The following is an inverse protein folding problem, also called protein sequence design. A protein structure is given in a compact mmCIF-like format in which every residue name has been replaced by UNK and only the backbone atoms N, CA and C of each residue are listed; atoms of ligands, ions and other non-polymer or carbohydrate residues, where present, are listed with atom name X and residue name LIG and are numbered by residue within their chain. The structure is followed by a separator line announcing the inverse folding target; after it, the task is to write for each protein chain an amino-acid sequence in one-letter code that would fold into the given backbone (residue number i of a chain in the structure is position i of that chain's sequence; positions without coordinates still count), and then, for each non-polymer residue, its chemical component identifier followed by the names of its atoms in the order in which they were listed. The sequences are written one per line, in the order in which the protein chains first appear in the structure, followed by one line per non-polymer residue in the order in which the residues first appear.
data_IF_849257934391
#
_entry.id   IF_849257934391
#
_cell.length_a   1.000
_cell.length_b   1.000
_cell.length_c   1.000
_cell.angle_alpha   90.00
_cell.angle_beta   90.00
_cell.angle_gamma   90.00
#
_symmetry.space_group_name_H-M   'P 1'
#
loop_
_entity.id
_entity.type
_entity.pdbx_description
1 polymer ?
#
# COMPACT_ATOMS: atom_id res chain seq x y z
N UNK A 1 -3.51 46.67 -1.64
CA UNK A 1 -2.02 47.13 -2.61
C UNK A 1 -1.74 45.17 -2.93
N UNK A 2 -1.86 45.22 -4.21
CA UNK A 2 -2.03 43.97 -4.84
C UNK A 2 -1.74 44.29 -6.21
N UNK A 3 -0.30 44.19 -6.61
CA UNK A 3 0.04 44.21 -7.93
C UNK A 3 0.20 43.21 -8.37
N UNK A 4 -0.44 42.50 -9.55
CA UNK A 4 -0.09 41.78 -10.61
C UNK A 4 0.97 42.24 -11.73
N UNK A 5 1.17 41.06 -11.88
CA UNK A 5 2.60 40.91 -12.74
C UNK A 5 1.49 40.94 -14.24
N UNK A 6 1.50 41.97 -15.54
CA UNK A 6 1.16 42.50 -16.41
C UNK A 6 2.55 41.08 -17.26
N UNK A 7 1.47 40.10 -17.92
CA UNK A 7 2.09 39.52 -18.88
C UNK A 7 2.61 40.23 -20.32
N UNK A 8 3.34 41.10 -20.58
CA UNK A 8 3.82 41.30 -21.75
C UNK A 8 3.65 39.78 -22.66
N UNK A 9 2.98 39.50 -23.51
CA UNK A 9 2.73 39.01 -24.71
C UNK A 9 3.35 39.46 -25.84
N UNK A 10 4.84 39.09 -26.06
CA UNK A 10 5.07 39.67 -26.96
C UNK A 10 4.30 39.06 -28.49
N UNK A 11 3.78 39.94 -29.25
CA UNK A 11 3.42 39.89 -30.21
C UNK A 11 4.04 39.71 -31.54
N UNK A 12 5.38 39.27 -31.87
CA UNK A 12 6.49 39.47 -32.68
C UNK A 12 6.76 37.95 -33.32
N UNK A 13 5.95 36.95 -33.28
CA UNK A 13 6.14 35.72 -33.78
C UNK A 13 5.36 35.35 -34.95
N UNK A 14 5.00 36.12 -36.01
CA UNK A 14 4.44 36.01 -36.98
C UNK A 14 5.64 36.51 -38.94
N UNK A 15 6.01 37.15 -38.33
CA UNK A 15 7.34 38.10 -39.66
C UNK A 15 8.17 36.60 -39.57
N UNK A 16 9.18 36.24 -38.90
CA UNK A 16 9.93 35.90 -38.82
C UNK A 16 9.89 34.39 -39.40
N UNK A 17 8.79 33.67 -39.23
CA UNK A 17 8.53 32.65 -39.67
C UNK A 17 9.15 31.99 -41.42
N UNK A 18 8.48 33.34 -42.35
CA UNK A 18 8.60 33.60 -44.03
C UNK A 18 9.93 33.51 -44.17
N UNK A 19 11.23 33.46 -43.48
CA UNK A 19 12.49 33.26 -44.65
C UNK A 19 13.38 32.43 -43.60
N UNK A 20 12.41 30.96 -43.32
CA UNK A 20 13.11 29.59 -43.59
C UNK A 20 14.77 30.02 -44.08
N UNK A 21 15.28 29.11 -43.28
CA UNK A 21 16.90 28.76 -43.58
C UNK A 21 17.07 28.44 -45.13
N UNK A 22 16.04 27.52 -45.53
CA UNK A 22 15.93 27.38 -46.48
C UNK A 22 15.98 27.94 -47.70
N UNK A 23 14.76 28.68 -47.26
CA UNK A 23 14.52 29.69 -48.26
C UNK A 23 15.77 30.29 -48.64
N UNK A 24 16.38 31.31 -47.31
CA UNK A 24 17.73 32.18 -47.80
C UNK A 24 18.86 31.57 -48.31
N UNK A 25 19.03 30.04 -48.38
CA UNK A 25 20.19 29.34 -49.27
C UNK A 25 19.69 29.04 -50.91
N UNK A 26 17.92 28.77 -51.31
CA UNK A 26 17.74 27.77 -52.13
C UNK A 26 17.32 29.29 -53.36
N UNK A 27 17.13 30.78 -52.59
CA UNK A 27 17.06 31.71 -53.53
C UNK A 27 17.82 32.53 -53.98
N UNK A 28 19.37 32.85 -53.49
CA UNK A 28 20.14 32.87 -54.08
C UNK A 28 20.90 32.19 -55.75
N UNK A 29 20.44 30.24 -55.39
CA UNK A 29 20.76 29.67 -56.20
C UNK A 29 19.64 29.33 -57.13
N UNK A 30 18.44 29.65 -56.91
CA UNK A 30 17.50 29.89 -58.32
C UNK A 30 17.55 30.81 -59.05
N UNK A 31 18.16 31.92 -58.23
CA UNK A 31 18.94 33.40 -59.21
C UNK A 31 19.74 32.85 -60.35
N UNK A 32 20.69 32.11 -59.48
CA UNK A 32 21.92 31.62 -60.14
C UNK A 32 21.67 31.12 -61.21
N UNK A 33 20.66 30.01 -60.89
CA UNK A 33 20.37 29.06 -62.56
C UNK A 33 19.69 29.92 -63.36
N UNK A 34 18.57 31.08 -62.90
CA UNK A 34 17.60 31.74 -63.94
C UNK A 34 19.02 32.96 -64.75
N UNK A 35 20.09 33.06 -64.09
CA UNK A 35 20.96 33.61 -64.95
C UNK A 35 21.65 32.95 -65.90
N UNK A 36 21.89 31.69 -65.26
CA UNK A 36 22.65 31.05 -66.20
C UNK A 36 21.97 30.45 -67.40
N UNK A 37 20.82 30.24 -67.48
CA UNK A 37 19.55 29.97 -68.24
C UNK A 37 19.08 31.30 -68.82
N UNK A 38 19.29 31.98 -68.76
CA UNK A 38 19.56 33.57 -69.32
C UNK A 38 20.43 33.59 -70.30
N UNK A 39 21.89 34.03 -69.80
CA UNK A 39 22.78 33.36 -70.54
C UNK A 39 23.06 32.45 -71.41
N UNK A 40 22.26 31.37 -71.32
CA UNK A 40 22.93 30.65 -72.42
C UNK A 40 21.99 30.68 -73.51
N UNK A 41 20.51 31.15 -73.50
CA UNK A 41 19.47 31.68 -74.18
C UNK A 41 19.85 32.48 -75.03
N UNK A 42 20.72 33.64 -74.37
CA UNK A 42 21.19 34.35 -75.20
C UNK A 42 22.45 34.31 -75.84
N UNK A 43 23.22 32.76 -75.94
CA UNK A 43 24.44 32.60 -76.89
C UNK A 43 23.69 31.66 -77.45
N UNK A 44 22.48 30.78 -77.51
CA UNK A 44 21.82 30.32 -79.10
C UNK A 44 21.24 30.87 -80.29
N UNK A 45 21.53 30.09 -81.28
CA UNK A 45 21.50 30.80 -82.31
C UNK A 45 19.80 30.36 -82.91
N UNK A 46 19.20 31.55 -82.67
CA UNK A 46 17.72 31.98 -83.37
C UNK A 46 16.57 32.66 -82.93
N UNK A 47 15.93 33.83 -83.92
CA UNK A 47 15.06 34.44 -83.65
C UNK A 47 14.54 35.30 -82.40
N UNK A 48 15.21 35.39 -81.01
CA UNK A 48 14.79 36.50 -79.68
C UNK A 48 15.59 36.13 -79.22
N UNK A 49 16.86 37.32 -79.18
CA UNK A 49 17.91 37.48 -77.92
C UNK A 49 17.63 37.80 -77.04
N UNK A 50 17.24 37.50 -76.05
CA UNK A 50 17.05 38.38 -74.51
C UNK A 50 18.24 39.08 -74.25
N UNK A 51 18.35 40.22 -73.98
CA UNK A 51 19.19 41.08 -73.27
C UNK A 51 20.37 40.16 -72.09
N UNK A 52 21.81 40.04 -72.88
CA UNK A 52 22.53 39.38 -72.26
C UNK A 52 22.70 39.52 -70.52
N UNK A 53 22.61 38.74 -69.38
CA UNK A 53 22.86 39.05 -68.22
C UNK A 53 23.92 39.89 -67.83
N UNK A 54 24.13 40.64 -67.27
CA UNK A 54 25.12 41.44 -66.89
C UNK A 54 25.88 40.54 -65.67
N UNK A 55 27.26 40.91 -65.91
CA UNK A 55 28.44 39.73 -65.23
C UNK A 55 28.26 40.72 -63.80
N UNK A 56 27.60 41.83 -63.45
CA UNK A 56 27.65 42.16 -61.96
C UNK A 56 26.81 41.49 -61.12
N UNK A 57 25.60 40.72 -61.56
CA UNK A 57 24.15 40.03 -61.22
C UNK A 57 24.71 38.52 -60.91
N UNK A 58 25.70 37.90 -61.59
CA UNK A 58 26.49 37.16 -60.92
C UNK A 58 27.45 37.03 -59.63
N UNK A 59 27.84 37.91 -59.54
CA UNK A 59 28.69 38.46 -58.47
C UNK A 59 27.81 39.14 -57.31
N UNK A 60 27.09 39.68 -57.37
CA UNK A 60 26.07 39.58 -56.54
C UNK A 60 25.52 38.59 -56.08
N UNK A 61 25.02 37.39 -56.67
CA UNK A 61 24.28 36.53 -56.28
C UNK A 61 25.50 35.08 -55.87
N UNK A 62 26.62 35.37 -56.05
CA UNK A 62 27.81 34.45 -55.39
C UNK A 62 27.77 35.25 -54.28
N UNK A 63 28.07 36.49 -54.09
CA UNK A 63 28.08 37.47 -52.98
C UNK A 63 26.63 37.05 -51.55
N UNK A 64 25.94 36.84 -52.54
CA UNK A 64 24.34 36.54 -51.53
C UNK A 64 24.45 35.48 -50.97
N UNK A 65 25.07 34.27 -51.86
CA UNK A 65 25.34 32.89 -51.14
C UNK A 65 26.15 32.65 -50.56
N UNK A 66 27.40 33.36 -50.44
CA UNK A 66 28.11 33.15 -49.32
C UNK A 66 27.95 33.65 -48.12
N UNK A 67 27.38 35.16 -47.99
CA UNK A 67 26.49 35.54 -46.69
C UNK A 67 25.73 34.45 -46.37
N UNK A 68 24.64 33.77 -47.16
CA UNK A 68 23.94 33.14 -46.53
C UNK A 68 24.36 31.82 -45.68
N UNK A 69 25.40 30.97 -46.83
CA UNK A 69 26.46 29.85 -46.37
C UNK A 69 26.90 30.19 -44.96
N UNK A 70 27.51 31.50 -44.87
CA UNK A 70 28.11 32.22 -43.77
C UNK A 70 27.25 31.86 -42.13
N UNK A 71 25.95 32.91 -42.49
CA UNK A 71 25.05 32.93 -41.47
C UNK A 71 24.60 31.47 -41.32
N UNK A 72 24.32 30.49 -42.34
CA UNK A 72 23.84 29.50 -41.75
C UNK A 72 24.56 28.33 -41.04
N UNK A 73 26.27 28.51 -41.25
CA UNK A 73 27.18 27.72 -40.19
C UNK A 73 27.04 28.24 -38.81
N UNK A 74 27.03 29.72 -38.97
CA UNK A 74 26.60 30.40 -37.36
C UNK A 74 25.61 29.69 -36.63
N UNK A 75 24.42 30.26 -37.42
CA UNK A 75 23.49 29.29 -36.93
C UNK A 75 23.28 27.76 -36.66
N UNK A 76 23.87 26.64 -37.35
CA UNK A 76 24.28 25.37 -36.72
C UNK A 76 24.97 25.65 -35.95
N UNK A 77 26.48 26.08 -35.19
CA UNK A 77 26.91 25.98 -34.40
C UNK A 77 26.35 26.39 -32.81
N UNK A 78 25.49 27.52 -33.17
CA UNK A 78 24.50 28.38 -32.00
C UNK A 78 23.47 27.10 -31.54
N UNK A 79 22.90 26.17 -32.56
CA UNK A 79 21.54 25.12 -32.52
C UNK A 79 22.46 24.26 -32.12
N UNK A 80 23.45 23.81 -32.53
CA UNK A 80 24.14 22.56 -31.14
C UNK A 80 24.46 22.77 -30.05
N UNK A 81 25.15 24.18 -29.67
CA UNK A 81 24.91 24.97 -28.29
C UNK A 81 23.77 24.81 -27.20
N UNK A 82 22.62 25.20 -28.12
CA UNK A 82 21.31 25.00 -27.70
C UNK A 82 20.63 23.51 -27.65
N UNK A 83 20.81 22.70 -28.18
CA UNK A 83 20.61 21.06 -28.24
C UNK A 83 21.36 20.36 -26.79
N UNK A 84 22.64 21.07 -26.69
CA UNK A 84 23.70 20.40 -25.96
C UNK A 84 23.19 21.26 -24.59
N UNK A 85 22.39 22.18 -24.51
CA UNK A 85 21.87 22.87 -22.89
C UNK A 85 20.56 22.53 -23.06
N UNK A 86 19.86 22.36 -23.95
CA UNK A 86 18.57 21.56 -23.90
C UNK A 86 18.59 19.80 -23.15
N UNK A 87 19.65 19.55 -23.41
CA UNK A 87 20.09 18.17 -23.03
C UNK A 87 20.34 18.25 -21.51
N UNK A 88 21.30 18.86 -20.95
CA UNK A 88 21.82 19.76 -19.93
C UNK A 88 20.45 19.67 -19.02
N UNK A 89 19.47 20.15 -19.05
CA UNK A 89 18.43 20.90 -18.75
C UNK A 89 17.76 19.69 -18.12
N UNK A 90 17.41 18.80 -19.02
CA UNK A 90 16.54 17.51 -19.24
C UNK A 90 17.55 16.51 -17.82
N UNK A 91 18.50 16.43 -17.95
CA UNK A 91 19.38 16.11 -17.34
C UNK A 91 19.60 15.95 -15.65
N UNK A 92 19.14 17.33 -15.84
CA UNK A 92 18.65 18.42 -14.39
C UNK A 92 17.61 18.21 -13.63
N UNK A 93 16.63 18.30 -14.62
CA UNK A 93 15.33 18.01 -14.06
C UNK A 93 14.77 16.69 -14.10
N UNK A 94 15.34 15.90 -14.85
CA UNK A 94 15.58 14.15 -13.91
C UNK A 94 16.32 13.83 -12.95
N UNK A 95 17.40 14.29 -12.77
CA UNK A 95 17.68 14.81 -11.24
C UNK A 95 17.32 15.02 -9.90
N UNK A 96 16.65 16.03 -10.12
CA UNK A 96 15.85 17.15 -9.59
C UNK A 96 14.34 16.17 -9.03
N UNK A 97 13.83 15.40 -10.05
CA UNK A 97 12.95 14.90 -9.75
C UNK A 97 12.91 13.69 -8.49
N UNK A 98 14.40 12.84 -8.95
CA UNK A 98 14.81 11.77 -8.40
C UNK A 98 14.89 12.18 -6.97
N UNK A 99 15.56 13.54 -6.96
CA UNK A 99 15.77 13.70 -5.42
C UNK A 99 14.30 14.03 -4.63
N UNK A 100 12.92 14.60 -5.39
CA UNK A 100 11.74 14.58 -4.97
C UNK A 100 11.46 13.62 -4.39
N UNK A 101 11.54 12.64 -5.50
CA UNK A 101 10.89 11.05 -5.21
C UNK A 101 11.71 10.51 -3.70
N UNK A 102 13.09 10.69 -3.96
CA UNK A 102 13.75 9.87 -2.60
C UNK A 102 13.35 10.78 -1.61
N UNK A 103 13.04 12.44 -1.38
CA UNK A 103 13.06 12.70 -0.48
C UNK A 103 11.08 12.81 0.40
N UNK A 104 10.60 12.33 -0.39
CA UNK A 104 8.90 12.11 -0.31
C UNK A 104 9.06 10.41 0.37
N UNK A 105 9.82 9.62 -0.35
CA UNK A 105 9.94 8.38 0.18
C UNK A 105 10.51 8.47 1.96
N UNK A 106 11.80 8.95 1.95
CA UNK A 106 12.14 9.35 3.49
C UNK A 106 11.33 9.32 4.09
N UNK A 107 10.42 11.06 3.81
CA UNK A 107 9.70 12.37 4.71
C UNK A 107 8.25 10.64 5.03
N UNK A 108 7.80 9.58 4.09
CA UNK A 108 7.16 9.15 4.68
C UNK A 108 7.50 7.61 5.83
N UNK A 109 8.85 7.26 5.39
CA UNK A 109 9.09 6.34 6.67
C UNK A 109 9.35 6.64 7.40
N UNK A 110 9.94 8.17 7.33
CA UNK A 110 10.07 8.94 9.45
C UNK A 110 8.62 9.08 9.64
N UNK A 111 7.59 9.23 9.44
CA UNK A 111 5.97 9.86 9.40
C UNK A 111 5.49 8.22 10.11
N UNK A 112 6.14 7.22 9.54
CA UNK A 112 5.48 5.54 9.60
C UNK A 112 6.12 5.33 11.44
N UNK A 113 7.42 5.73 11.31
CA UNK A 113 8.64 5.37 11.94
C UNK A 113 7.94 6.50 13.94
N UNK A 114 7.56 7.48 13.14
CA UNK A 114 6.37 8.48 13.98
C UNK A 114 5.41 7.44 14.93
N UNK A 115 4.44 7.15 13.97
CA UNK A 115 3.21 6.36 14.00
C UNK A 115 3.64 5.40 14.98
N UNK A 116 4.42 4.70 14.86
CA UNK A 116 5.00 3.41 15.48
C UNK A 116 5.51 3.44 16.84
N UNK A 117 6.64 4.76 16.91
CA UNK A 117 6.89 5.66 18.49
C UNK A 117 5.59 6.01 19.36
N UNK A 118 4.83 6.55 18.27
CA UNK A 118 3.51 6.42 19.57
C UNK A 118 3.03 5.76 19.81
N UNK A 119 2.42 4.74 19.10
CA UNK A 119 1.82 3.35 19.37
C UNK A 119 2.59 2.74 20.50
N UNK A 120 4.08 2.47 20.40
CA UNK A 120 4.79 2.03 21.62
C UNK A 120 4.57 2.89 22.63
N UNK A 121 4.94 4.38 22.61
CA UNK A 121 4.67 4.84 24.05
C UNK A 121 3.47 4.58 24.72
N UNK A 122 2.32 4.72 24.08
CA UNK A 122 0.93 4.23 24.46
C UNK A 122 1.30 3.04 24.88
N UNK A 123 1.07 2.34 24.10
CA UNK A 123 1.56 0.90 25.04
C UNK A 123 2.00 0.79 26.45
N UNK A 124 3.32 1.54 26.44
CA UNK A 124 4.46 1.54 27.83
C UNK A 124 3.73 2.21 28.96
N UNK A 125 2.79 3.42 28.15
CA UNK A 125 1.81 4.40 29.61
C UNK A 125 0.85 3.19 30.14
N UNK A 126 -0.16 2.67 29.15
CA UNK A 126 -1.21 1.81 29.56
C UNK A 126 -0.82 0.55 30.05
N UNK A 127 0.81 -0.08 30.06
CA UNK A 127 1.22 -0.72 31.13
C UNK A 127 1.54 -0.55 32.32
N UNK A 128 2.39 0.67 32.33
CA UNK A 128 2.68 1.80 33.22
C UNK A 128 1.40 1.55 34.33
N UNK A 129 0.13 2.22 33.55
CA UNK A 129 -0.80 2.31 33.98
C UNK A 129 -1.61 0.76 35.14
N UNK A 130 -0.97 -0.49 34.19
CA UNK A 130 -1.51 -1.73 34.75
C UNK A 130 -0.78 -2.24 35.28
N UNK A 131 0.59 -1.72 35.80
CA UNK A 131 1.47 -2.26 36.48
C UNK A 131 0.73 -2.77 37.74
N UNK A 132 1.14 -4.48 37.68
CA UNK A 132 0.57 -4.82 39.00
C UNK A 132 1.81 -5.41 39.80
N UNK A 133 1.39 -5.08 41.38
CA UNK A 133 2.46 -5.29 42.39
C UNK A 133 3.15 -6.87 42.06
N UNK A 134 4.89 -6.94 42.21
CA UNK A 134 5.09 -8.28 41.87
C UNK A 134 4.95 -9.01 42.96
N UNK A 135 4.19 -8.96 44.20
CA UNK A 135 4.28 -9.93 45.14
C UNK A 135 2.72 -10.24 44.50
N UNK A 136 2.02 -10.38 44.01
CA UNK A 136 0.78 -10.31 43.86
C UNK A 136 0.88 -11.76 42.52
N UNK A 137 1.63 -11.04 41.38
CA UNK A 137 2.31 -11.43 40.48
C UNK A 137 3.00 -13.21 40.65
N UNK A 138 3.55 -12.80 41.69
CA UNK A 138 4.14 -14.29 41.91
C UNK A 138 3.33 -14.85 42.97
N UNK A 139 2.55 -14.28 43.85
CA UNK A 139 1.30 -15.50 44.44
C UNK A 139 0.48 -16.06 43.42
N UNK A 140 0.28 -15.45 42.76
CA UNK A 140 -0.49 -16.23 41.18
C UNK A 140 0.43 -16.98 40.70
N UNK A 141 1.38 -16.84 40.13
CA UNK A 141 2.54 -17.64 39.58
C UNK A 141 2.90 -18.94 40.69
N UNK A 142 2.45 -18.68 41.84
CA UNK A 142 2.58 -20.05 42.83
C UNK A 142 1.81 -20.74 42.55
N UNK A 143 0.40 -20.20 42.67
CA UNK A 143 -0.98 -21.16 42.86
C UNK A 143 -0.93 -21.43 41.19
N UNK A 144 -0.63 -20.54 40.04
CA UNK A 144 -0.66 -22.04 38.86
C UNK A 144 0.52 -22.55 38.26
N UNK A 145 1.49 -22.66 39.25
CA UNK A 145 2.16 -23.40 39.54
C UNK A 145 1.82 -24.92 39.39
N UNK A 146 0.92 -25.13 40.45
CA UNK A 146 0.31 -26.59 40.71
C UNK A 146 -0.46 -27.18 39.00
N UNK A 147 -0.86 -25.69 38.65
CA UNK A 147 -1.88 -26.49 37.55
C UNK A 147 -1.04 -26.04 35.83
N UNK A 148 0.18 -25.78 35.80
CA UNK A 148 0.89 -25.63 34.75
C UNK A 148 1.78 -26.75 34.24
N UNK A 149 1.80 -27.41 33.96
CA UNK A 149 2.65 -28.98 33.03
C UNK A 149 3.17 -29.67 34.71
N UNK A 150 2.96 -31.40 34.13
CA UNK A 150 3.29 -32.28 35.26
C UNK A 150 4.80 -32.01 35.26
N UNK A 151 5.96 -31.79 36.14
CA UNK A 151 7.48 -31.76 36.46
C UNK A 151 7.66 -32.57 35.52
N UNK A 152 9.17 -32.52 34.92
CA UNK A 152 9.14 -33.13 33.64
C UNK A 152 10.22 -34.71 34.04
N UNK A 153 9.80 -34.86 35.66
CA UNK A 153 10.47 -36.44 36.26
C UNK A 153 9.41 -37.10 36.80
N UNK A 154 7.84 -36.60 36.36
CA UNK A 154 6.67 -36.87 37.20
C UNK A 154 6.46 -38.66 37.13
N UNK A 155 6.44 -39.33 38.23
CA UNK A 155 6.35 -40.78 38.30
C UNK A 155 5.33 -40.76 38.08
N UNK A 156 5.36 -42.10 37.57
CA UNK A 156 3.61 -42.53 36.58
C UNK A 156 2.75 -43.30 37.87
N UNK A 157 1.79 -42.36 37.89
CA UNK A 157 0.67 -42.32 39.32
C UNK A 157 -0.01 -43.48 39.03
N UNK A 158 0.00 -44.84 38.29
CA UNK A 158 -0.81 -45.91 38.10
C UNK A 158 0.49 -46.47 39.23
N UNK A 159 2.03 -46.92 39.21
CA UNK A 159 2.65 -47.64 40.13
C UNK A 159 2.14 -47.39 42.02
N UNK A 160 2.07 -48.55 42.58
CA UNK A 160 1.48 -48.86 43.81
C UNK A 160 2.82 -48.23 44.61
N UNK A 161 3.01 -47.98 45.59
CA UNK A 161 3.44 -47.45 46.49
C UNK A 161 5.37 -46.37 46.42
N UNK A 162 4.85 -45.00 45.63
CA UNK A 162 5.43 -44.08 45.92
C UNK A 162 4.71 -43.15 46.83
N UNK A 163 5.78 -42.02 47.27
CA UNK A 163 5.52 -41.00 47.99
C UNK A 163 4.56 -40.29 47.48
N UNK A 164 3.69 -39.48 47.98
CA UNK A 164 2.76 -38.66 47.77
C UNK A 164 3.56 -37.59 46.67
N UNK A 165 2.93 -37.60 45.85
CA UNK A 165 3.55 -36.48 44.81
C UNK A 165 3.10 -35.10 45.18
N UNK A 166 4.14 -33.93 44.84
CA UNK A 166 4.11 -32.76 45.09
C UNK A 166 2.49 -32.41 44.61
N UNK A 167 2.09 -31.34 45.01
CA UNK A 167 0.40 -31.18 44.74
C UNK A 167 0.85 -30.57 43.93
N UNK A 168 -0.26 -31.58 42.59
CA UNK A 168 -0.59 -31.29 41.00
C UNK A 168 -1.73 -31.59 40.44
N UNK A 169 -1.91 -30.59 40.06
CA UNK A 169 -3.36 -30.69 39.16
C UNK A 169 -3.51 -30.92 37.95
N UNK A 170 -4.44 -31.61 37.37
CA UNK A 170 -4.50 -31.92 35.44
C UNK A 170 -4.71 -30.14 35.08
N UNK A 171 -4.45 -29.88 34.05
CA UNK A 171 -4.25 -28.88 33.40
C UNK A 171 -6.02 -28.31 33.20
N UNK A 172 -6.69 -29.12 33.19
CA UNK A 172 -7.90 -28.70 33.21
C UNK A 172 -8.92 -29.54 34.25
N UNK A 173 -10.10 -28.90 34.62
CA UNK A 173 -10.90 -29.49 35.75
C UNK A 173 -11.24 -30.87 34.87
N UNK A 174 -10.97 -31.89 36.10
CA UNK A 174 -11.92 -33.05 35.79
C UNK A 174 -13.26 -33.03 35.96
N UNK A 175 -13.97 -34.31 35.09
CA UNK A 175 -15.47 -34.77 35.32
C UNK A 175 -15.99 -34.46 36.72
N UNK A 176 -14.85 -35.39 37.38
CA UNK A 176 -15.39 -35.63 39.14
C UNK A 176 -15.48 -34.06 39.54
N UNK A 177 -14.33 -33.00 39.37
CA UNK A 177 -14.69 -31.98 40.04
C UNK A 177 -15.74 -30.89 39.52
N UNK A 178 -15.81 -31.10 38.40
CA UNK A 178 -16.88 -30.29 37.92
C UNK A 178 -18.54 -30.66 38.45
N UNK A 179 -18.69 -32.11 38.67
CA UNK A 179 -19.46 -32.79 39.29
C UNK A 179 -19.69 -32.60 40.75
N UNK A 180 -18.79 -32.13 41.83
CA UNK A 180 -18.48 -31.71 42.88
C UNK A 180 -18.99 -30.14 43.20
N UNK A 181 -18.19 -29.38 41.83
CA UNK A 181 -18.67 -28.14 41.86
C UNK A 181 -19.69 -27.68 42.22
N UNK A 182 -20.17 -25.96 42.67
CA UNK A 182 -21.35 -25.81 43.65
C UNK A 182 -22.44 -25.56 42.11
N UNK A 183 -21.72 -25.45 41.05
CA UNK A 183 -23.04 -25.55 39.37
C UNK A 183 -23.44 -26.87 39.62
N UNK A 184 -22.83 -27.96 40.42
CA UNK A 184 -23.91 -29.57 40.71
C UNK A 184 -24.61 -29.83 41.51
N UNK A 185 -24.19 -29.38 42.88
CA UNK A 185 -24.82 -29.39 44.48
C UNK A 185 -25.78 -28.31 44.32
N UNK A 186 -26.26 -27.30 43.27
CA UNK A 186 -27.54 -26.37 43.06
C UNK A 186 -28.69 -27.10 42.22
N UNK A 187 -29.82 -26.94 42.89
CA UNK A 187 -31.19 -27.74 41.87
C UNK A 187 -30.70 -27.48 40.55
N UNK A 188 -31.54 -28.85 39.92
CA UNK A 188 -30.90 -28.75 38.60
C UNK A 188 -31.79 -27.35 37.60
N UNK A 189 -31.39 -26.82 36.52
CA UNK A 189 -31.56 -25.70 35.93
C UNK A 189 -33.11 -26.07 36.15
N UNK A 190 -34.11 -25.54 36.07
CA UNK A 190 -35.55 -26.02 35.65
C UNK A 190 -36.27 -26.47 33.86
N UNK A 191 -37.48 -26.42 34.00
CA UNK A 191 -37.49 -26.93 32.16
C UNK A 191 -37.09 -25.53 31.60
N UNK A 192 -36.74 -25.83 30.25
CA UNK A 192 -36.25 -24.57 29.57
C UNK A 192 -36.98 -23.47 29.19
N UNK A 193 -36.70 -22.95 29.56
CA UNK A 193 -37.13 -21.24 29.76
C UNK A 193 -36.99 -21.04 31.09
N UNK A 194 -36.98 -21.31 32.26
CA UNK A 194 -37.08 -20.98 33.91
C UNK A 194 -35.99 -20.41 33.76
N UNK A 195 -35.72 -18.57 34.43
CA UNK A 195 -34.99 -18.06 34.89
C UNK A 195 -35.07 -18.05 36.36
N UNK A 196 -34.21 -19.10 37.16
CA UNK A 196 -33.59 -18.22 38.55
C UNK A 196 -32.89 -17.50 38.77
N UNK A 197 -33.02 -16.66 39.94
CA UNK A 197 -31.50 -15.67 40.17
C UNK A 197 -31.24 -16.57 41.20
N UNK A 198 -29.64 -16.69 40.68
CA UNK A 198 -28.42 -16.95 41.36
C UNK A 198 -28.59 -16.44 42.84
N UNK A 199 -28.09 -16.78 43.61
CA UNK A 199 -27.69 -16.20 45.24
C UNK A 199 -28.64 -16.26 46.34
N UNK A 200 -29.94 -16.61 46.27
CA UNK A 200 -30.89 -16.90 47.50
C UNK A 200 -30.80 -18.32 47.83
N UNK A 201 -30.70 -18.03 49.33
CA UNK A 201 -30.92 -18.97 50.06
C UNK A 201 -31.76 -20.33 49.66
N UNK A 202 -32.45 -21.26 49.64
CA UNK A 202 -33.51 -22.11 49.32
C UNK A 202 -34.08 -22.25 50.46
N UNK A 203 -35.48 -21.63 50.59
CA UNK A 203 -36.42 -21.63 51.40
C UNK A 203 -37.19 -23.19 51.81
N UNK A 204 -37.28 -23.82 52.98
CA UNK A 204 -36.64 -24.87 53.73
C UNK A 204 -38.17 -25.27 53.35
N UNK A 205 -38.90 -26.30 53.07
CA UNK A 205 -40.12 -26.71 53.42
C UNK A 205 -40.05 -28.80 53.03
N UNK A 206 -40.86 -29.32 53.69
CA UNK A 206 -40.49 -30.88 54.40
C UNK A 206 -40.45 -32.28 53.54
N UNK A 207 -39.37 -32.65 54.06
CA UNK A 207 -39.80 -34.23 54.05
C UNK A 207 -40.64 -35.03 53.07
N UNK A 208 -40.40 -35.89 52.49
CA UNK A 208 -39.85 -37.40 52.47
C UNK A 208 -40.25 -38.45 51.94
N UNK A 209 -38.86 -38.93 50.99
CA UNK A 209 -39.10 -40.14 51.27
C UNK A 209 -37.50 -40.78 50.05
N UNK A 210 -36.72 -41.40 50.73
CA UNK A 210 -35.98 -42.32 50.28
C UNK A 210 -36.22 -43.53 50.09
N UNK A 211 -35.64 -44.05 48.45
CA UNK A 211 -35.70 -45.59 48.20
C UNK A 211 -34.47 -45.55 47.35
N UNK A 212 -33.45 -46.53 47.16
CA UNK A 212 -32.23 -46.54 46.49
C UNK A 212 -32.18 -47.15 45.14
N UNK A 213 -32.68 -46.35 43.70
CA UNK A 213 -32.62 -46.98 42.51
C UNK A 213 -30.89 -47.35 42.15
N UNK A 214 -30.66 -48.47 42.29
CA UNK A 214 -29.56 -48.96 41.67
C UNK A 214 -30.01 -48.83 39.64
N UNK A 215 -29.62 -47.90 38.89
CA UNK A 215 -29.03 -48.63 37.47
C UNK A 215 -28.50 -47.56 36.74
N UNK A 216 -27.42 -48.14 35.90
CA UNK A 216 -26.99 -47.43 34.65
C UNK A 216 -27.10 -47.75 33.48
N UNK A 217 -27.34 -47.32 32.37
CA UNK A 217 -27.56 -47.82 31.50
C UNK A 217 -29.33 -48.30 30.69
N UNK A 218 -30.27 -47.98 31.66
CA UNK A 218 -31.69 -47.89 30.75
C UNK A 218 -31.71 -47.30 29.64
N UNK A 219 -31.67 -47.71 28.66
CA UNK A 219 -31.55 -47.18 26.91
C UNK A 219 -33.33 -47.91 26.80
N UNK A 220 -33.68 -47.13 27.30
CA UNK A 220 -35.85 -47.54 26.16
C UNK A 220 -36.12 -46.40 25.72
N UNK A 221 -36.38 -46.52 24.30
CA UNK A 221 -36.87 -45.74 23.86
C UNK A 221 -38.93 -45.37 24.05
N UNK A 222 -39.44 -44.44 23.95
CA UNK A 222 -40.91 -43.94 23.90
C UNK A 222 -40.76 -43.42 22.59
N UNK A 223 -41.15 -43.56 21.79
CA UNK A 223 -41.64 -43.10 20.69
C UNK A 223 -43.27 -42.32 21.08
N UNK A 224 -43.94 -41.89 19.67
CA UNK A 224 -45.06 -40.60 19.69
C UNK A 224 -44.90 -39.28 20.64
N UNK A 225 -44.57 -38.04 19.78
CA UNK A 225 -44.24 -36.70 19.84
C UNK A 225 -44.22 -36.36 18.64
N UNK A 226 -44.84 -35.17 18.10
CA UNK A 226 -44.93 -35.11 16.57
C UNK A 226 -43.43 -34.34 16.25
N UNK A 227 -42.80 -34.85 15.16
CA UNK A 227 -41.57 -35.03 14.47
C UNK A 227 -41.48 -32.98 14.12
N UNK A 228 -40.87 -32.59 15.18
CA UNK A 228 -40.35 -31.01 14.51
C UNK A 228 -39.09 -31.53 13.71
N UNK A 229 -39.31 -31.89 12.54
CA UNK A 229 -38.05 -31.61 11.54
C UNK A 229 -37.14 -30.24 12.06
N UNK A 230 -36.04 -30.16 12.43
CA UNK A 230 -35.36 -29.28 12.57
C UNK A 230 -34.33 -29.35 11.23
N UNK A 231 -34.33 -29.22 10.04
CA UNK A 231 -33.52 -29.02 8.77
C UNK A 231 -32.41 -28.02 9.03
N UNK A 232 -31.50 -27.82 10.05
CA UNK A 232 -30.58 -27.53 9.97
C UNK A 232 -29.59 -27.29 8.97
N UNK A 233 -29.87 -26.83 7.42
CA UNK A 233 -29.34 -26.45 6.71
C UNK A 233 -27.98 -25.20 6.88
N UNK A 234 -26.71 -26.34 7.34
CA UNK A 234 -26.09 -25.79 7.62
C UNK A 234 -24.98 -25.63 6.71
N UNK A 235 -25.45 -24.83 5.69
CA UNK A 235 -24.31 -24.59 4.55
C UNK A 235 -23.19 -23.60 5.08
N UNK A 236 -22.03 -24.43 4.98
CA UNK A 236 -21.08 -23.57 5.36
C UNK A 236 -20.06 -23.26 4.59
N UNK A 237 -20.54 -23.00 3.35
CA UNK A 237 -19.51 -22.86 2.05
C UNK A 237 -20.65 -21.48 1.21
N UNK A 238 -20.23 -20.08 1.94
CA UNK A 238 -20.38 -19.56 0.54
C UNK A 238 -18.40 -18.86 0.37
N UNK A 239 -18.34 -19.22 -1.21
CA UNK A 239 -17.55 -18.96 -1.52
C UNK A 239 -15.88 -19.62 -1.59
N UNK A 240 -15.85 -20.48 -2.81
CA UNK A 240 -14.58 -20.84 -3.41
C UNK A 240 -14.53 -20.24 -4.79
#
# INVERSE_FOLDING_TARGET
MTSTPTVTTNSSSSHDRASSMSSMLLDPLNQMENLAQTLFFSLSPAQAKPPAPRLEAFIECDKALADAVNLSYKHQIKQRKIERLKSEILELDTRWRQICIELEMEKRELETMIEEADERLDSIEQTRKASLPYSDLLAYAQSLSAFTSAPPNMPDLSLPGQPPPPLFFPPFPNEEKMRRGHLNAEAPLGPLGETHTVGKAPTVSPTQNLEPGVNPYRHDLRASGPTQFFDLDLDLNPDL
#
